data_IF_983451741857
#
_entry.id   IF_983451741857
#
_cell.length_a   1.000
_cell.length_b   1.000
_cell.length_c   1.000
_cell.angle_alpha   90.00
_cell.angle_beta   90.00
_cell.angle_gamma   90.00
#
_symmetry.space_group_name_H-M   'P 1'
#
loop_
_entity.id
_entity.type
_entity.pdbx_description
1 polymer ?
#
# COMPACT_ATOMS: atom_id res chain seq x y z
N UNK A 1 -12.83 -20.41 38.55
CA UNK A 1 -11.95 -19.37 38.97
C UNK A 1 -10.44 -19.39 39.74
N UNK A 2 -9.82 -20.87 39.94
CA UNK A 2 -8.87 -20.99 40.98
C UNK A 2 -7.81 -21.37 40.39
N UNK A 3 -7.53 -21.71 38.81
CA UNK A 3 -6.36 -21.82 38.20
C UNK A 3 -5.42 -20.54 37.68
N UNK A 4 -6.20 -19.75 37.40
CA UNK A 4 -5.01 -18.48 37.23
C UNK A 4 -4.32 -17.64 38.26
N UNK A 5 -5.08 -17.27 39.76
CA UNK A 5 -3.94 -17.41 40.68
C UNK A 5 -2.94 -17.80 40.83
N UNK A 6 -2.74 -19.16 40.39
CA UNK A 6 -1.71 -19.77 40.90
C UNK A 6 -0.28 -19.93 39.85
N UNK A 7 -0.50 -19.46 38.57
CA UNK A 7 0.30 -18.70 37.59
C UNK A 7 0.98 -17.83 37.88
N UNK A 8 -0.28 -17.13 38.55
CA UNK A 8 0.83 -15.51 38.46
C UNK A 8 2.11 -15.55 39.96
N UNK A 9 1.38 -16.77 40.85
CA UNK A 9 2.74 -16.29 42.19
C UNK A 9 3.65 -17.19 41.48
N UNK A 10 3.95 -18.42 40.41
CA UNK A 10 4.82 -18.76 40.38
C UNK A 10 5.96 -17.83 39.44
N UNK A 11 5.43 -17.50 38.77
CA UNK A 11 5.89 -16.02 37.88
C UNK A 11 6.65 -15.48 38.58
N UNK A 12 6.29 -14.51 39.63
CA UNK A 12 6.64 -13.58 40.67
C UNK A 12 7.68 -14.07 41.49
N UNK A 13 7.83 -15.51 42.22
CA UNK A 13 8.75 -15.91 42.89
C UNK A 13 9.93 -16.31 42.23
N UNK A 14 9.91 -16.38 40.87
CA UNK A 14 10.88 -17.23 39.51
C UNK A 14 11.81 -15.73 39.07
N UNK A 15 10.74 -15.06 38.81
CA UNK A 15 11.27 -13.14 38.49
C UNK A 15 12.13 -12.55 40.22
N UNK A 16 11.70 -13.08 40.83
CA UNK A 16 12.53 -12.53 42.52
C UNK A 16 13.75 -13.39 42.73
N UNK A 17 13.55 -14.75 41.90
CA UNK A 17 15.19 -15.87 42.64
C UNK A 17 16.15 -15.70 41.31
N UNK A 18 15.38 -14.99 40.05
CA UNK A 18 16.23 -14.64 38.97
C UNK A 18 16.70 -13.17 39.52
N UNK A 19 16.40 -12.27 40.05
CA UNK A 19 16.92 -11.02 40.36
C UNK A 19 17.56 -11.22 41.51
N UNK A 20 17.82 -12.52 43.10
CA UNK A 20 18.44 -12.29 43.22
C UNK A 20 19.67 -13.25 42.78
N UNK A 21 19.38 -14.04 42.52
CA UNK A 21 20.50 -14.98 41.44
C UNK A 21 22.13 -13.98 40.65
N UNK A 22 20.91 -13.28 40.20
CA UNK A 22 21.59 -12.25 39.16
C UNK A 22 22.38 -10.83 40.01
N UNK A 23 21.90 -10.49 40.61
CA UNK A 23 22.38 -9.44 41.82
C UNK A 23 23.60 -10.33 42.78
N UNK A 24 23.25 -11.44 42.94
CA UNK A 24 24.64 -12.05 43.52
C UNK A 24 26.21 -12.41 42.53
N UNK A 25 25.58 -12.74 41.17
CA UNK A 25 26.68 -12.77 39.90
C UNK A 25 27.13 -11.23 39.76
N UNK A 26 26.53 -9.91 39.94
CA UNK A 26 26.78 -8.94 39.75
C UNK A 26 28.03 -8.03 40.98
N UNK A 27 27.95 -9.06 41.47
CA UNK A 27 29.75 -8.81 42.98
C UNK A 27 30.17 -9.24 42.50
N UNK A 28 30.95 -10.51 41.42
CA UNK A 28 32.07 -10.78 41.30
C UNK A 28 32.90 -10.15 40.43
N UNK A 29 33.99 -9.50 40.47
CA UNK A 29 34.89 -8.64 40.06
C UNK A 29 35.29 -9.09 38.30
N UNK A 30 35.13 -10.52 37.93
CA UNK A 30 35.67 -10.96 36.98
C UNK A 30 34.60 -11.10 35.49
N UNK A 31 33.47 -11.03 36.57
CA UNK A 31 32.16 -11.38 35.71
C UNK A 31 31.76 -9.38 35.23
N UNK A 32 31.65 -8.75 36.12
CA UNK A 32 31.49 -7.34 35.47
C UNK A 32 32.44 -6.68 34.50
N UNK A 33 34.46 -7.21 34.52
CA UNK A 33 35.12 -6.96 33.36
C UNK A 33 34.35 -7.82 32.12
N UNK A 34 34.02 -9.02 31.77
CA UNK A 34 33.31 -9.64 31.24
C UNK A 34 32.06 -8.69 30.82
N UNK A 35 30.58 -8.51 31.48
CA UNK A 35 29.52 -7.90 30.90
C UNK A 35 29.92 -6.51 30.53
N UNK A 36 31.12 -5.84 30.95
CA UNK A 36 31.70 -4.27 30.23
C UNK A 36 32.10 -4.67 29.10
N UNK A 37 32.77 -5.79 28.84
CA UNK A 37 33.68 -6.28 27.34
C UNK A 37 32.15 -6.89 25.95
N UNK A 38 31.11 -7.17 26.97
CA UNK A 38 29.99 -7.81 25.91
C UNK A 38 29.45 -6.53 25.89
N UNK A 39 28.89 -5.92 26.72
CA UNK A 39 28.61 -4.09 26.06
C UNK A 39 29.26 -3.44 25.23
N UNK A 40 30.37 -3.74 24.70
CA UNK A 40 31.54 -3.01 24.18
C UNK A 40 31.42 -3.99 23.09
N UNK A 41 30.63 -5.03 22.99
CA UNK A 41 30.40 -5.83 21.96
C UNK A 41 29.43 -5.84 20.36
N UNK A 42 28.19 -5.46 21.22
CA UNK A 42 27.60 -4.91 20.23
C UNK A 42 27.54 -3.04 20.25
N UNK A 43 28.20 -2.85 19.38
CA UNK A 43 28.65 -1.62 18.77
C UNK A 43 27.78 -1.49 17.58
N UNK A 44 26.52 -1.19 17.89
CA UNK A 44 25.42 -0.71 17.19
C UNK A 44 26.29 -0.05 15.97
N UNK A 45 26.24 -0.76 14.83
CA UNK A 45 26.63 0.45 13.37
C UNK A 45 25.84 1.49 13.48
N UNK A 46 26.13 2.32 13.94
CA UNK A 46 25.61 3.54 13.16
C UNK A 46 26.17 3.90 11.72
N UNK A 47 25.15 3.83 10.99
CA UNK A 47 25.84 4.43 9.57
C UNK A 47 25.42 5.82 9.35
N UNK A 48 25.59 6.42 8.27
CA UNK A 48 26.04 7.87 8.04
C UNK A 48 24.23 7.84 8.04
N UNK A 49 24.30 10.13 8.54
CA UNK A 49 22.90 10.06 8.27
C UNK A 49 22.23 10.37 6.88
N UNK A 50 20.90 10.23 6.47
CA UNK A 50 20.06 10.53 5.76
C UNK A 50 19.67 11.45 5.82
N UNK A 51 19.15 12.01 4.94
CA UNK A 51 18.04 12.89 4.68
C UNK A 51 16.92 12.73 4.71
N UNK A 52 16.42 11.67 3.79
CA UNK A 52 14.61 11.31 3.68
C UNK A 52 14.89 9.94 3.75
N UNK A 53 14.88 9.05 4.43
CA UNK A 53 14.31 7.20 4.90
C UNK A 53 13.44 7.04 4.63
N UNK A 54 12.75 6.41 3.61
CA UNK A 54 11.29 5.45 2.94
C UNK A 54 11.46 4.48 3.29
N UNK A 55 10.62 4.08 3.98
CA UNK A 55 10.28 2.42 4.44
C UNK A 55 9.42 1.89 3.41
N UNK A 56 9.84 0.95 2.86
CA UNK A 56 9.29 0.02 1.95
C UNK A 56 9.49 0.30 -0.04
N UNK A 57 9.91 -0.51 -0.50
CA UNK A 57 9.99 -0.65 -1.97
C UNK A 57 8.90 -0.84 -2.73
N UNK A 58 7.44 -0.44 -2.56
CA UNK A 58 6.40 -0.52 -2.82
C UNK A 58 6.18 0.63 -3.47
N UNK A 59 4.75 0.98 -4.71
CA UNK A 59 4.71 1.95 -5.69
C UNK A 59 4.45 3.49 -4.82
N UNK A 60 4.10 3.43 -3.33
CA UNK A 60 4.01 4.58 -3.00
C UNK A 60 5.67 5.10 -2.91
N UNK A 61 6.56 4.16 -2.16
CA UNK A 61 7.80 4.42 -1.84
C UNK A 61 8.68 4.66 -2.71
N UNK A 62 8.68 4.13 -3.51
CA UNK A 62 9.55 4.20 -5.17
C UNK A 62 8.73 5.43 -5.92
N UNK A 63 7.68 6.01 -5.73
CA UNK A 63 6.97 6.84 -6.48
C UNK A 63 7.57 8.17 -5.53
N UNK A 64 7.53 8.20 -4.47
CA UNK A 64 7.94 9.01 -3.02
C UNK A 64 9.02 9.43 -3.52
N UNK A 65 10.54 8.85 -3.57
CA UNK A 65 11.72 8.82 -4.02
C UNK A 65 11.56 9.53 -5.42
N UNK A 66 10.67 8.76 -6.46
CA UNK A 66 11.13 9.72 -7.39
C UNK A 66 10.48 11.20 -7.64
N UNK A 67 9.32 11.12 -7.26
CA UNK A 67 9.05 12.63 -6.96
C UNK A 67 10.32 13.31 -5.80
N UNK A 68 10.57 13.00 -5.29
CA UNK A 68 12.35 13.74 -4.16
C UNK A 68 13.09 13.90 -5.49
N UNK A 69 13.59 12.89 -6.00
CA UNK A 69 14.47 12.77 -6.74
C UNK A 69 14.11 14.07 -8.02
N UNK A 70 13.16 13.96 -8.60
CA UNK A 70 12.90 15.12 -10.05
C UNK A 70 12.84 15.80 -9.23
N UNK A 71 12.90 16.50 -7.88
CA UNK A 71 13.27 17.76 -7.12
C UNK A 71 14.54 18.13 -6.67
N UNK A 72 15.59 17.26 -6.98
CA UNK A 72 16.51 17.24 -6.78
C UNK A 72 16.96 16.85 -4.85
N UNK A 73 16.43 16.18 -4.56
CA UNK A 73 16.64 15.71 -3.24
C UNK A 73 16.72 14.45 -2.93
N UNK A 74 17.79 13.73 -2.65
CA UNK A 74 18.55 12.58 -2.30
C UNK A 74 17.11 11.73 -1.06
N UNK A 75 17.14 10.47 -1.50
CA UNK A 75 16.53 9.65 -0.47
C UNK A 75 16.82 8.20 -0.89
N UNK A 76 16.76 7.36 0.55
CA UNK A 76 16.97 6.38 0.93
C UNK A 76 15.62 5.35 0.74
N UNK A 77 15.77 4.22 0.32
CA UNK A 77 14.31 3.19 -0.11
C UNK A 77 14.61 1.99 0.63
N UNK A 78 14.03 1.83 1.71
CA UNK A 78 14.57 0.49 2.58
C UNK A 78 13.66 -0.87 2.07
N UNK A 79 13.35 -1.62 1.67
CA UNK A 79 13.09 -2.59 1.31
C UNK A 79 13.23 -3.84 1.95
N UNK A 80 12.06 -4.52 2.70
CA UNK A 80 12.53 -6.42 3.77
C UNK A 80 13.16 -7.14 2.75
N UNK A 81 12.23 -7.07 1.46
CA UNK A 81 12.69 -8.34 0.85
C UNK A 81 13.82 -7.90 -0.27
N UNK A 82 14.74 -9.22 -0.45
CA UNK A 82 15.57 -9.32 -1.33
C UNK A 82 15.57 -9.35 -3.04
N UNK A 83 14.34 -8.57 -3.15
CA UNK A 83 14.01 -7.88 -4.77
C UNK A 83 12.67 -7.29 -4.27
N UNK A 84 12.38 -6.49 -5.55
CA UNK A 84 10.91 -5.73 -5.57
C UNK A 84 9.72 -6.39 -5.72
N UNK A 85 8.81 -6.22 -4.75
CA UNK A 85 7.90 -7.66 -4.60
C UNK A 85 6.59 -7.39 -5.98
N UNK A 86 6.62 -7.69 -7.00
CA UNK A 86 5.81 -7.91 -8.36
C UNK A 86 5.06 -8.44 -7.65
N UNK A 87 4.08 -9.35 -6.68
CA UNK A 87 3.00 -10.10 -6.58
C UNK A 87 1.90 -8.72 -6.31
N UNK A 88 0.85 -9.57 -6.56
CA UNK A 88 -0.55 -8.64 -7.32
C UNK A 88 -1.00 -8.39 -8.61
N UNK A 89 0.07 -9.11 -9.37
CA UNK A 89 0.67 -8.92 -10.83
C UNK A 89 -0.22 -8.12 -11.39
N UNK A 90 -1.09 -7.40 -11.05
CA UNK A 90 -1.72 -6.13 -12.09
C UNK A 90 -2.26 -5.27 -11.25
N UNK A 91 -2.82 -3.81 -11.52
CA UNK A 91 -3.87 -2.82 -11.17
C UNK A 91 -4.47 -2.06 -12.31
N UNK A 92 -6.09 -1.43 -11.61
CA UNK A 92 -6.89 -1.30 -12.89
C UNK A 92 -5.82 0.52 -12.13
N UNK A 93 -5.24 1.27 -13.37
CA UNK A 93 -4.79 2.70 -13.29
C UNK A 93 -5.88 3.61 -13.80
N UNK A 94 -6.47 4.36 -12.85
CA UNK A 94 -7.36 5.44 -13.15
C UNK A 94 -6.92 6.54 -13.22
N UNK A 95 -7.91 7.71 -13.82
CA UNK A 95 -7.27 9.12 -14.28
C UNK A 95 -6.22 10.01 -13.25
N UNK A 96 -6.91 9.94 -11.97
CA UNK A 96 -5.86 10.53 -11.26
C UNK A 96 -4.82 9.74 -11.03
N UNK A 97 -4.31 8.51 -11.07
CA UNK A 97 -2.71 7.96 -11.22
C UNK A 97 -1.94 7.95 -12.70
N UNK A 98 -2.42 8.13 -13.82
CA UNK A 98 -2.33 8.73 -14.80
C UNK A 98 -1.86 10.50 -14.39
N UNK A 99 -2.43 11.12 -13.91
CA UNK A 99 -2.01 12.47 -13.78
C UNK A 99 -1.16 12.89 -12.85
N UNK A 100 -0.79 11.45 -12.01
CA UNK A 100 0.49 11.28 -10.75
C UNK A 100 1.90 10.95 -11.68
N UNK A 101 1.45 9.95 -12.61
CA UNK A 101 2.51 9.32 -13.17
C UNK A 101 3.03 10.32 -14.09
N UNK A 102 2.40 11.20 -14.92
CA UNK A 102 2.64 12.45 -15.44
C UNK A 102 3.66 13.44 -14.90
N UNK A 103 2.74 13.69 -13.50
CA UNK A 103 3.59 14.88 -12.88
C UNK A 103 5.18 14.04 -12.73
N UNK A 104 5.14 12.93 -12.34
CA UNK A 104 6.60 12.32 -12.26
C UNK A 104 7.37 11.49 -13.08
N UNK A 105 6.84 12.03 -14.53
CA UNK A 105 7.33 11.69 -15.97
C UNK A 105 7.57 10.38 -16.29
N UNK A 106 6.82 9.68 -16.06
CA UNK A 106 6.45 7.67 -16.42
C UNK A 106 5.84 7.30 -16.70
N UNK A 107 4.47 8.27 -17.09
CA UNK A 107 3.56 8.10 -17.82
C UNK A 107 3.26 7.57 -19.18
N UNK A 108 3.73 8.46 -20.08
CA UNK A 108 4.40 7.75 -21.66
C UNK A 108 4.80 6.29 -21.62
N UNK A 109 5.99 5.95 -21.11
CA UNK A 109 6.32 4.50 -21.30
C UNK A 109 5.40 3.67 -20.85
N UNK A 110 4.77 4.03 -19.57
CA UNK A 110 3.82 2.74 -19.53
C UNK A 110 2.03 3.05 -20.16
N UNK A 111 2.25 3.84 -21.07
CA UNK A 111 1.06 3.95 -22.18
C UNK A 111 1.46 3.41 -23.47
N UNK A 112 2.54 3.22 -23.51
CA UNK A 112 2.72 2.61 -24.98
C UNK A 112 3.02 0.98 -24.68
N UNK A 113 3.11 0.34 -22.96
CA UNK A 113 2.86 -0.85 -22.98
C UNK A 113 1.75 -1.49 -22.72
N UNK A 114 0.46 -1.14 -22.32
CA UNK A 114 -0.52 -1.56 -21.68
C UNK A 114 -1.57 -0.85 -22.49
N UNK A 115 -3.09 -1.46 -22.76
CA UNK A 115 -3.96 -0.95 -23.73
C UNK A 115 -5.14 -0.24 -23.19
N UNK A 116 -5.70 0.85 -23.68
CA UNK A 116 -6.69 1.57 -22.83
C UNK A 116 -7.41 0.81 -23.08
N UNK A 117 -8.24 1.10 -22.07
CA UNK A 117 -9.97 0.16 -21.80
C UNK A 117 -10.82 1.13 -22.00
N UNK A 118 -11.70 0.74 -22.79
CA UNK A 118 -13.13 1.61 -23.22
C UNK A 118 -13.99 1.67 -22.50
N UNK A 119 -14.30 0.62 -21.47
CA UNK A 119 -15.34 0.47 -20.72
C UNK A 119 -15.23 -0.27 -19.62
N UNK A 120 -16.59 -0.51 -18.99
CA UNK A 120 -16.64 -1.50 -17.86
C UNK A 120 -18.32 -2.15 -17.96
N UNK A 121 -18.31 -3.55 -18.50
CA UNK A 121 -19.07 -4.56 -18.48
C UNK A 121 -19.25 -5.08 -17.62
N UNK A 122 -21.20 -4.92 -16.56
CA UNK A 122 -21.16 -5.65 -15.09
C UNK A 122 -22.06 -6.78 -15.97
N UNK A 123 -22.11 -7.83 -15.59
CA UNK A 123 -22.60 -8.92 -15.58
C UNK A 123 -23.58 -10.15 -14.24
N UNK A 124 -24.69 -10.49 -13.97
CA UNK A 124 -25.21 -11.06 -13.22
C UNK A 124 -24.41 -12.78 -13.07
N UNK A 125 -23.64 -13.00 -12.18
CA UNK A 125 -23.01 -14.42 -12.59
C UNK A 125 -24.01 -15.39 -11.66
N UNK A 126 -25.29 -15.02 -11.70
CA UNK A 126 -26.50 -15.87 -11.42
C UNK A 126 -27.75 -16.26 -12.77
N UNK A 127 -27.61 -15.05 -13.56
CA UNK A 127 -28.17 -15.06 -15.06
C UNK A 127 -27.67 -15.17 -16.17
N UNK A 128 -26.52 -15.07 -15.97
CA UNK A 128 -25.58 -14.39 -16.95
C UNK A 128 -25.77 -13.70 -17.66
N UNK A 129 -26.64 -12.54 -17.21
CA UNK A 129 -27.62 -11.74 -18.28
C UNK A 129 -26.29 -9.90 -18.26
N UNK A 130 -25.89 -9.38 -19.22
CA UNK A 130 -25.34 -8.35 -18.69
C UNK A 130 -26.38 -7.16 -18.15
N UNK A 131 -26.13 -6.70 -16.47
CA UNK A 131 -26.71 -5.51 -16.33
C UNK A 131 -26.38 -4.27 -16.25
N UNK A 132 -25.31 -3.76 -16.66
CA UNK A 132 -25.17 -2.29 -16.91
C UNK A 132 -23.39 -2.82 -17.61
N UNK A 133 -23.73 -1.55 -18.37
CA UNK A 133 -22.09 -1.64 -19.32
C UNK A 133 -22.03 0.15 -18.96
N UNK A 134 -20.40 0.99 -18.86
CA UNK A 134 -20.36 2.32 -18.91
C UNK A 134 -19.26 2.81 -19.49
N UNK A 135 -19.38 3.08 -20.74
CA UNK A 135 -17.96 3.51 -21.28
C UNK A 135 -16.90 4.65 -20.52
N UNK A 136 -15.83 4.45 -20.39
CA UNK A 136 -14.79 4.85 -19.81
C UNK A 136 -14.33 6.62 -20.27
N UNK A 137 -14.76 6.28 -21.67
CA UNK A 137 -14.38 7.65 -22.65
C UNK A 137 -15.48 9.09 -22.45
N UNK A 138 -15.31 9.66 -20.94
CA UNK A 138 -16.14 10.44 -20.60
C UNK A 138 -15.57 11.76 -20.46
N UNK A 139 -15.78 13.03 -20.31
CA UNK A 139 -15.57 14.20 -19.90
C UNK A 139 -15.22 14.30 -18.52
N UNK A 140 -14.21 14.53 -17.52
CA UNK A 140 -13.77 14.40 -16.81
C UNK A 140 -13.60 15.99 -16.04
N UNK A 141 -13.81 16.72 -15.06
CA UNK A 141 -13.46 17.98 -14.56
C UNK A 141 -12.27 18.60 -14.90
N UNK A 142 -10.89 17.33 -14.83
CA UNK A 142 -10.25 18.06 -15.42
C UNK A 142 -9.34 17.40 -16.42
N UNK A 143 -9.32 16.49 -16.96
CA UNK A 143 -9.55 16.10 -18.78
C UNK A 143 -10.27 14.85 -18.50
N UNK A 144 -9.77 14.37 -19.90
CA UNK A 144 -10.94 13.20 -20.69
C UNK A 144 -10.25 11.78 -19.68
N UNK A 145 -11.35 10.77 -19.30
CA UNK A 145 -11.06 9.60 -18.11
C UNK A 145 -10.05 8.67 -19.27
N UNK A 146 -8.89 8.49 -18.07
CA UNK A 146 -7.93 7.40 -18.50
C UNK A 146 -8.23 6.50 -17.79
N UNK A 147 -7.74 4.94 -18.50
CA UNK A 147 -8.34 3.61 -17.66
C UNK A 147 -7.54 2.84 -18.58
N UNK A 148 -6.50 2.16 -17.91
CA UNK A 148 -5.85 0.87 -18.02
C UNK A 148 -5.21 -0.14 -17.11
N UNK A 149 -5.03 -1.19 -17.56
CA UNK A 149 -4.65 -2.45 -16.29
C UNK A 149 -3.02 -2.44 -16.49
N UNK A 150 -2.25 -2.36 -15.35
CA UNK A 150 -0.94 -2.00 -15.60
C UNK A 150 -0.28 -2.95 -14.64
N UNK A 151 0.46 -3.76 -15.24
CA UNK A 151 1.37 -4.80 -14.90
C UNK A 151 2.19 -4.10 -13.51
N UNK A 152 1.95 -5.06 -12.89
CA UNK A 152 2.52 -4.18 -11.45
C UNK A 152 4.13 -4.15 -11.94
N UNK A 153 4.51 -5.29 -11.82
CA UNK A 153 6.39 -5.54 -12.29
C UNK A 153 6.47 -4.23 -13.15
N UNK A 154 5.85 -3.78 -14.09
CA UNK A 154 6.39 -2.83 -15.33
C UNK A 154 6.23 -1.56 -14.31
N UNK A 155 5.02 -1.14 -13.77
CA UNK A 155 5.36 0.00 -12.58
C UNK A 155 6.61 0.01 -11.56
N UNK A 156 6.49 -1.28 -10.81
CA UNK A 156 7.66 -0.71 -9.96
C UNK A 156 9.17 -0.74 -10.77
N UNK A 157 9.42 -1.55 -11.72
CA UNK A 157 10.61 -1.46 -12.72
C UNK A 157 11.15 -0.16 -13.09
N UNK A 158 9.67 0.23 -13.89
CA UNK A 158 10.07 2.11 -14.19
C UNK A 158 9.93 3.29 -13.35
N UNK A 159 9.63 2.75 -12.30
CA UNK A 159 9.83 3.57 -11.30
C UNK A 159 11.21 3.20 -10.51
N UNK A 160 11.41 2.11 -10.21
CA UNK A 160 12.98 2.17 -9.91
C UNK A 160 14.38 2.18 -10.82
N UNK A 161 13.82 1.84 -12.27
CA UNK A 161 15.07 2.20 -12.88
C UNK A 161 15.39 3.95 -13.32
N UNK A 162 14.52 5.11 -13.15
CA UNK A 162 14.56 5.89 -12.95
C UNK A 162 15.75 6.85 -11.64
N UNK A 163 15.58 5.78 -10.42
CA UNK A 163 16.13 6.64 -9.19
C UNK A 163 17.76 6.30 -9.52
N UNK A 164 18.86 7.00 -8.93
CA UNK A 164 19.83 6.52 -8.89
C UNK A 164 20.28 5.56 -8.21
N UNK A 165 20.97 4.71 -8.74
CA UNK A 165 21.88 3.94 -8.56
C UNK A 165 22.46 3.78 -6.63
N UNK A 166 22.10 2.77 -5.71
CA UNK A 166 21.85 2.88 -4.23
C UNK A 166 21.07 3.62 -3.67
N UNK A 167 20.15 4.20 -4.34
CA UNK A 167 19.04 4.54 -3.74
C UNK A 167 18.20 3.92 -2.88
N UNK A 168 17.98 2.19 -3.73
CA UNK A 168 17.26 1.07 -2.54
C UNK A 168 18.52 0.51 -2.29
N UNK A 169 17.90 -0.15 -0.80
CA UNK A 169 18.57 -0.84 -0.21
C UNK A 169 17.37 -2.22 0.04
N UNK A 170 17.88 -2.92 0.01
CA UNK A 170 17.11 -3.95 -0.08
C UNK A 170 17.78 -4.58 1.23
N UNK A 171 17.15 -5.89 1.76
CA UNK A 171 16.78 -7.01 2.52
C UNK A 171 17.44 -6.31 3.61
N UNK A 172 16.56 -4.93 3.76
CA UNK A 172 16.74 -3.49 4.72
C UNK A 172 15.22 -3.77 5.71
N UNK A 173 15.04 -4.62 6.51
CA UNK A 173 13.90 -5.10 7.17
C UNK A 173 13.65 -3.60 8.49
N UNK A 174 12.72 -2.71 8.15
CA UNK A 174 12.52 -2.04 9.68
C UNK A 174 11.82 -2.68 10.95
N UNK A 175 12.62 -2.76 12.07
CA UNK A 175 11.92 -3.08 13.29
C UNK A 175 11.31 -2.29 14.17
N UNK A 176 11.80 -1.21 14.42
CA UNK A 176 11.54 -0.43 15.23
C UNK A 176 11.97 1.26 14.53
N UNK A 177 11.13 2.68 15.27
CA UNK A 177 11.78 3.87 15.17
C UNK A 177 11.61 4.13 16.83
N UNK A 178 12.81 5.45 16.80
CA UNK A 178 13.09 6.22 18.01
C UNK A 178 13.15 7.68 17.65
N UNK A 179 12.76 8.60 18.40
CA UNK A 179 13.45 9.59 18.51
C UNK A 179 14.53 9.71 19.00
N UNK A 180 15.81 10.96 18.52
CA UNK A 180 16.83 11.51 19.31
C UNK A 180 17.29 12.88 18.50
N UNK A 181 16.74 13.96 19.43
CA UNK A 181 16.66 15.30 19.17
C UNK A 181 15.62 15.66 17.54
N UNK A 182 15.94 16.08 16.90
CA UNK A 182 15.72 16.69 15.52
C UNK A 182 15.26 15.36 14.84
N UNK A 183 15.51 13.96 15.10
CA UNK A 183 16.31 13.32 14.25
C UNK A 183 15.32 11.85 14.76
N UNK A 184 14.81 10.90 13.40
CA UNK A 184 14.73 9.43 13.70
C UNK A 184 15.55 8.92 13.73
N UNK A 185 15.38 7.70 14.84
CA UNK A 185 16.39 6.32 15.13
C UNK A 185 15.78 5.24 14.03
N UNK A 186 16.43 4.96 12.97
CA UNK A 186 15.55 3.94 12.18
C UNK A 186 16.48 2.39 12.57
N UNK A 187 16.21 1.28 12.92
CA UNK A 187 16.76 0.07 13.17
C UNK A 187 15.72 -0.68 12.92
N UNK A 188 16.96 -1.76 12.12
CA UNK A 188 16.73 -2.99 10.89
C UNK A 188 17.28 -4.14 11.62
N UNK A 189 16.37 -5.16 11.41
CA UNK A 189 17.00 -6.31 11.54
C UNK A 189 17.89 -6.90 12.08
N UNK A 190 18.70 -6.44 11.51
CA UNK A 190 20.11 -6.78 11.13
C UNK A 190 21.34 -6.10 12.39
N UNK A 191 20.55 -5.04 13.03
CA UNK A 191 21.10 -4.79 13.99
C UNK A 191 21.77 -2.82 13.90
N UNK A 192 21.33 -2.72 12.68
CA UNK A 192 21.99 -1.31 12.18
C UNK A 192 21.08 -0.61 12.50
N UNK A 193 21.60 0.96 12.90
CA UNK A 193 20.76 2.01 12.77
C UNK A 193 21.02 3.34 12.17
N UNK A 194 20.08 3.58 11.44
CA UNK A 194 20.12 4.86 10.57
C UNK A 194 19.70 5.94 11.01
N UNK A 195 20.26 6.95 10.92
CA UNK A 195 19.78 8.70 11.64
C UNK A 195 18.95 9.00 10.64
N UNK A 196 18.17 9.66 10.67
CA UNK A 196 17.21 10.35 9.57
C UNK A 196 16.68 11.39 10.17
N UNK A 197 16.81 12.32 8.87
CA UNK A 197 15.86 13.65 8.87
C UNK A 197 14.63 13.98 8.81
N UNK A 198 14.35 13.33 8.11
CA UNK A 198 13.10 12.96 7.63
C UNK A 198 12.87 11.21 7.29
N UNK A 199 11.19 10.77 7.87
CA UNK A 199 11.14 9.36 7.74
C UNK A 199 9.61 9.65 7.52
N UNK A 200 9.65 8.73 6.13
CA UNK A 200 8.24 8.48 5.41
C UNK A 200 8.09 7.08 5.66
N UNK A 201 7.08 6.63 6.43
CA UNK A 201 6.63 5.26 6.61
C UNK A 201 5.37 4.80 4.97
N UNK A 202 6.02 3.81 3.94
CA UNK A 202 5.41 3.37 2.86
C UNK A 202 5.48 1.89 2.62
N UNK A 203 6.05 1.14 4.14
CA UNK A 203 5.65 -0.15 4.51
C UNK A 203 4.24 -0.98 4.09
N UNK A 204 3.23 -0.24 3.55
CA UNK A 204 2.23 -1.40 3.68
C UNK A 204 1.41 -1.63 4.78
N UNK A 205 0.16 -2.46 4.73
CA UNK A 205 -0.81 -2.77 5.90
C UNK A 205 -0.33 -3.23 7.01
N UNK A 206 0.90 -3.89 7.22
CA UNK A 206 1.65 -3.79 8.18
C UNK A 206 2.68 -2.62 8.79
N UNK A 207 2.46 -2.10 8.72
CA UNK A 207 3.08 -0.88 8.59
C UNK A 207 3.75 -0.21 10.33
N UNK A 208 5.12 -0.69 10.65
CA UNK A 208 5.76 -0.19 11.59
C UNK A 208 5.82 1.33 11.78
N UNK A 209 6.05 2.06 10.55
CA UNK A 209 5.89 3.53 10.83
C UNK A 209 4.44 3.91 11.43
N UNK A 210 3.67 3.34 10.64
CA UNK A 210 1.63 3.67 11.09
C UNK A 210 1.62 3.48 12.73
N UNK A 211 2.28 2.28 13.34
CA UNK A 211 2.33 1.94 14.46
C UNK A 211 2.44 2.59 15.86
N UNK A 212 3.86 3.17 14.98
CA UNK A 212 4.98 3.81 15.65
C UNK A 212 3.94 5.63 15.65
N UNK A 213 3.58 5.80 14.90
CA UNK A 213 2.26 7.11 14.54
C UNK A 213 1.24 6.87 15.79
N UNK A 214 1.27 5.80 16.11
CA UNK A 214 -0.07 5.54 17.15
C UNK A 214 -1.54 4.66 16.35
N UNK A 215 -1.52 4.57 14.75
CA UNK A 215 -2.78 4.12 14.10
C UNK A 215 -2.40 2.44 14.77
N UNK A 216 -3.91 2.05 14.52
CA UNK A 216 -4.05 0.27 15.04
C UNK A 216 -3.81 -0.11 13.80
N UNK A 217 -3.58 -1.46 14.16
CA UNK A 217 -3.43 -2.56 12.88
C UNK A 217 -4.34 -2.33 12.02
N UNK A 218 -4.97 -2.65 10.91
CA UNK A 218 -5.74 -2.87 9.38
C UNK A 218 -6.84 -3.70 10.39
N UNK A 219 -8.15 -3.25 9.99
CA UNK A 219 -9.12 -4.40 10.45
C UNK A 219 -9.73 -5.31 9.23
N UNK A 220 -9.65 -6.50 9.69
CA UNK A 220 -10.13 -7.87 8.32
C UNK A 220 -11.44 -7.23 8.30
N UNK A 221 -12.09 -7.45 6.78
CA UNK A 221 -13.74 -7.05 6.46
C UNK A 221 -14.17 -8.54 7.08
N UNK A 222 -13.57 -9.91 6.90
CA UNK A 222 -14.41 -10.83 6.88
C UNK A 222 -14.23 -11.84 5.34
N UNK A 223 -13.65 -10.80 4.63
CA UNK A 223 -13.67 -11.17 2.88
C UNK A 223 -11.86 -11.53 2.61
N UNK A 224 -11.88 -12.80 1.61
CA UNK A 224 -10.71 -12.61 1.26
C UNK A 224 -10.42 -12.35 -0.85
N UNK A 225 -9.58 -12.26 -1.11
CA UNK A 225 -9.10 -11.85 -2.67
C UNK A 225 -8.12 -12.75 -3.36
N UNK A 226 -9.08 -13.49 -4.18
CA UNK A 226 -7.74 -14.48 -4.84
C UNK A 226 -7.40 -12.99 -6.18
N UNK A 227 -6.12 -13.45 -6.51
CA UNK A 227 -5.30 -12.65 -7.71
C UNK A 227 -4.64 -12.83 -8.94
N UNK A 228 -4.78 -13.00 -10.19
CA UNK A 228 -4.05 -13.82 -11.14
C UNK A 228 -3.72 -12.89 -12.20
N UNK A 229 -2.80 -13.31 -12.97
CA UNK A 229 -2.50 -12.77 -14.28
C UNK A 229 -2.39 -14.40 -15.01
N UNK A 230 -2.97 -14.49 -15.99
CA UNK A 230 -2.91 -15.55 -17.15
C UNK A 230 -2.20 -14.94 -18.35
N UNK A 231 -1.23 -16.00 -18.31
CA UNK A 231 -0.59 -15.55 -19.83
C UNK A 231 -1.01 -16.18 -21.45
N UNK A 232 -1.47 -15.62 -22.15
CA UNK A 232 -2.02 -16.41 -23.04
C UNK A 232 -0.90 -16.54 -24.93
N UNK A 233 -0.62 -17.63 -25.21
CA UNK A 233 0.37 -17.90 -25.66
C UNK A 233 0.31 -17.40 -27.27
N UNK A 234 -1.13 -16.85 -27.70
CA UNK A 234 -1.26 -15.94 -28.72
C UNK A 234 -2.40 -14.70 -28.56
N UNK A 235 -2.70 -13.75 -29.04
CA UNK A 235 -4.02 -12.96 -28.62
C UNK A 235 -4.84 -13.50 -28.00
N UNK A 236 -5.29 -13.16 -26.76
CA UNK A 236 -6.90 -13.59 -25.74
C UNK A 236 -7.72 -12.86 -26.61
N UNK A 237 -7.79 -12.19 -27.09
CA UNK A 237 -8.88 -11.90 -28.13
C UNK A 237 -10.11 -11.42 -27.49
N UNK A 238 -9.57 -10.57 -26.33
CA UNK A 238 -10.73 -9.97 -24.89
C UNK A 238 -10.26 -8.39 -26.10
N UNK A 239 -11.92 -7.48 -26.09
CA UNK A 239 -11.86 -6.11 -26.12
C UNK A 239 -11.66 -6.17 -24.91
N UNK A 240 -10.93 -4.18 -25.47
CA UNK A 240 -10.45 -3.52 -23.82
C UNK A 240 -11.59 -3.40 -22.69
N UNK A 241 -12.21 -4.19 -22.43
CA UNK A 241 -13.07 -3.90 -21.40
C UNK A 241 -12.72 -4.35 -19.94
N UNK A 242 -12.96 -3.83 -18.80
CA UNK A 242 -13.36 -4.06 -17.76
C UNK A 242 -14.51 -5.09 -17.30
N UNK A 243 -14.14 -6.36 -17.24
CA UNK A 243 -15.50 -7.21 -17.07
C UNK A 243 -15.54 -7.79 -15.76
N UNK A 244 -17.04 -7.63 -15.56
CA UNK A 244 -17.52 -8.06 -13.68
C UNK A 244 -18.61 -8.37 -13.40
N UNK A 245 -18.52 -9.64 -12.69
CA UNK A 245 -19.43 -10.47 -12.51
C UNK A 245 -19.45 -10.48 -11.33
N UNK A 246 -20.89 -10.29 -10.75
CA UNK A 246 -21.73 -10.28 -9.35
C UNK A 246 -22.65 -10.97 -8.78
N UNK A 247 -22.76 -11.73 -7.80
CA UNK A 247 -24.01 -12.60 -7.30
C UNK A 247 -23.32 -13.42 -6.09
N UNK A 248 -24.39 -14.07 -5.02
CA UNK A 248 -24.25 -14.71 -4.30
C UNK A 248 -23.05 -14.78 -3.31
N UNK A 249 -22.71 -13.33 -2.99
CA UNK A 249 -21.58 -13.37 -2.21
C UNK A 249 -20.20 -13.15 -2.89
N UNK A 250 -20.15 -13.90 -4.21
CA UNK A 250 -18.76 -13.93 -4.94
C UNK A 250 -19.03 -12.50 -5.83
N UNK A 251 -17.62 -11.98 -6.42
CA UNK A 251 -17.48 -10.89 -6.94
C UNK A 251 -16.09 -11.12 -7.61
N UNK A 252 -16.22 -11.27 -9.22
CA UNK A 252 -15.03 -11.14 -9.95
C UNK A 252 -15.05 -10.66 -11.13
N UNK A 253 -13.71 -10.72 -11.63
CA UNK A 253 -13.52 -9.61 -12.65
C UNK A 253 -12.36 -10.32 -13.39
N UNK A 254 -12.33 -9.59 -14.92
CA UNK A 254 -11.14 -9.76 -15.79
C UNK A 254 -11.31 -8.51 -16.35
N UNK A 255 -9.53 -8.68 -16.51
CA UNK A 255 -9.34 -7.02 -17.09
C UNK A 255 -8.16 -7.16 -18.32
N UNK A 256 -7.95 -7.33 -19.66
CA UNK A 256 -6.68 -7.01 -20.16
C UNK A 256 -5.86 -6.17 -20.11
N UNK A 257 -4.67 -6.77 -19.81
CA UNK A 257 -3.31 -5.64 -19.53
C UNK A 257 -2.85 -5.31 -21.04
N UNK A 258 -2.91 -6.29 -21.24
CA UNK A 258 -1.96 -5.79 -22.86
C UNK A 258 -2.37 -7.19 -24.25
N UNK A 259 -2.32 -7.37 -25.39
CA UNK A 259 -2.71 -8.64 -25.93
C UNK A 259 -2.63 -9.89 -25.48
N UNK A 260 -2.06 -10.27 -24.64
CA UNK A 260 -1.15 -11.60 -24.10
C UNK A 260 -1.94 -11.99 -22.68
N UNK A 261 -1.68 -10.60 -21.73
CA UNK A 261 -1.83 -10.69 -20.64
C UNK A 261 -3.65 -10.42 -20.07
N UNK A 262 -4.35 -11.04 -19.03
CA UNK A 262 -5.42 -10.80 -18.66
C UNK A 262 -5.23 -10.92 -17.01
N UNK A 263 -5.50 -10.03 -16.93
CA UNK A 263 -5.64 -10.27 -15.13
C UNK A 263 -6.92 -10.72 -14.67
N UNK A 264 -6.84 -11.26 -13.42
CA UNK A 264 -8.86 -11.89 -12.97
C UNK A 264 -8.47 -11.69 -11.68
N UNK A 265 -9.58 -11.58 -10.80
CA UNK A 265 -10.16 -11.45 -9.50
C UNK A 265 -10.64 -12.12 -9.09
N UNK A 266 -11.00 -12.56 -8.04
CA UNK A 266 -12.19 -13.12 -6.81
C UNK A 266 -12.07 -12.82 -5.90
N UNK A 267 -13.43 -11.98 -5.12
CA UNK A 267 -14.00 -12.02 -4.05
C UNK A 267 -14.51 -12.33 -3.13
N UNK A 268 -14.32 -13.18 -2.02
CA UNK A 268 -15.54 -13.90 -1.14
C UNK A 268 -15.40 -13.64 -0.12
N UNK A 269 -16.49 -14.08 0.81
CA UNK A 269 -16.29 -14.60 2.37
C UNK A 269 -16.10 -15.77 2.70
N UNK A 270 -14.96 -16.40 3.26
CA UNK A 270 -14.95 -17.43 3.27
C UNK A 270 -15.24 -18.08 4.15
N UNK A 271 -16.08 -19.36 4.43
CA UNK A 271 -15.97 -20.38 5.77
C UNK A 271 -14.41 -20.84 6.31
N UNK A 272 -14.84 -21.01 7.38
CA UNK A 272 -13.64 -21.75 8.28
C UNK A 272 -12.82 -22.68 7.49
N UNK A 273 -14.29 -23.93 7.01
CA UNK A 273 -13.38 -24.72 5.97
C UNK A 273 -12.63 -24.27 4.77
N UNK A 274 -13.49 -23.23 4.22
CA UNK A 274 -12.74 -22.80 2.64
C UNK A 274 -11.14 -22.27 3.51
N UNK A 275 -11.01 -21.43 4.26
CA UNK A 275 -9.40 -20.96 4.71
C UNK A 275 -8.39 -22.19 4.77
N UNK A 276 -8.85 -23.16 5.12
CA UNK A 276 -7.59 -24.20 4.66
C UNK A 276 -7.16 -24.40 3.49
N UNK A 277 -8.06 -23.91 2.55
CA UNK A 277 -7.93 -24.33 0.87
C UNK A 277 -7.19 -23.08 0.50
N UNK A 278 -6.61 -22.12 1.01
CA UNK A 278 -5.69 -20.93 0.99
C UNK A 278 -4.50 -21.67 0.93
N UNK A 279 -4.56 -22.88 1.86
CA UNK A 279 -2.52 -23.23 1.94
C UNK A 279 -2.80 -24.64 0.63
N UNK A 280 -3.44 -24.26 -0.20
CA UNK A 280 -3.08 -25.36 -1.67
C UNK A 280 -3.82 -24.55 -2.81
N UNK A 281 -3.20 -24.22 -3.20
CA UNK A 281 -3.20 -23.52 -4.68
C UNK A 281 -4.09 -23.94 -5.68
N UNK A 282 -3.70 -25.40 -5.86
CA UNK A 282 -4.51 -26.17 -6.82
C UNK A 282 -5.68 -27.03 -6.78
N UNK A 283 -6.12 -27.14 -5.29
CA UNK A 283 -7.03 -27.17 -4.48
C UNK A 283 -8.39 -25.74 -4.43
N UNK A 284 -7.67 -24.82 -3.81
CA UNK A 284 -7.98 -23.31 -4.29
C UNK A 284 -8.45 -23.01 -5.61
N UNK A 285 -7.84 -23.42 -6.74
CA UNK A 285 -8.16 -23.15 -8.09
C UNK A 285 -9.00 -23.99 -8.53
N UNK A 286 -9.51 -25.15 -8.28
CA UNK A 286 -10.50 -25.77 -8.37
C UNK A 286 -11.89 -25.38 -8.08
N UNK A 287 -11.82 -25.04 -6.62
CA UNK A 287 -12.86 -24.48 -5.68
C UNK A 287 -13.44 -23.31 -6.33
N UNK A 288 -12.48 -22.25 -6.72
CA UNK A 288 -12.81 -21.19 -7.50
C UNK A 288 -13.47 -21.67 -8.58
N UNK A 289 -12.93 -22.57 -9.71
CA UNK A 289 -13.73 -22.94 -10.92
C UNK A 289 -15.29 -23.32 -10.81
N UNK A 290 -15.50 -23.82 -9.64
CA UNK A 290 -16.58 -24.48 -9.37
C UNK A 290 -17.33 -23.27 -8.62
N UNK A 291 -16.86 -22.48 -8.34
CA UNK A 291 -17.55 -21.11 -7.60
C UNK A 291 -17.93 -19.51 -8.79
N UNK A 292 -17.48 -19.61 -10.01
CA UNK A 292 -17.48 -18.96 -11.02
C UNK A 292 -18.71 -18.66 -11.59
N UNK A 293 -19.87 -19.71 -10.92
CA UNK A 293 -21.24 -19.74 -11.93
C UNK A 293 -21.62 -19.25 -13.44
N UNK A 294 -22.37 -18.58 -13.66
CA UNK A 294 -23.05 -18.45 -15.09
C UNK A 294 -22.14 -17.56 -16.44
N UNK A 295 -20.70 -17.74 -15.90
CA UNK A 295 -19.96 -16.35 -16.57
C UNK A 295 -19.49 -16.93 -17.94
N UNK A 296 -19.14 -16.24 -18.76
CA UNK A 296 -18.49 -16.81 -20.33
C UNK A 296 -17.54 -17.53 -20.21
N UNK A 297 -17.54 -18.80 -20.97
CA UNK A 297 -16.56 -19.80 -21.05
C UNK A 297 -15.21 -19.30 -21.26
N UNK A 298 -15.10 -18.39 -21.97
CA UNK A 298 -14.22 -17.40 -22.61
C UNK A 298 -13.15 -17.05 -21.19
N UNK A 299 -14.06 -16.17 -20.29
CA UNK A 299 -13.46 -15.60 -18.53
C UNK A 299 -12.92 -16.83 -17.57
N UNK A 300 -13.85 -17.76 -18.01
CA UNK A 300 -13.38 -18.96 -17.07
C UNK A 300 -12.07 -19.58 -17.76
N UNK A 301 -11.64 -19.95 -19.02
CA UNK A 301 -10.64 -20.06 -19.44
C UNK A 301 -9.38 -19.11 -18.87
N UNK A 302 -9.98 -17.83 -18.31
CA UNK A 302 -8.29 -17.19 -17.84
C UNK A 302 -7.83 -17.53 -16.49
N UNK A 303 -9.08 -18.22 -16.09
CA UNK A 303 -8.67 -18.62 -14.64
C UNK A 303 -7.70 -20.48 -15.03
N UNK A 304 -8.73 -20.66 -15.45
CA UNK A 304 -8.02 -22.00 -16.21
C UNK A 304 -7.03 -22.13 -16.42
N UNK A 305 -6.39 -21.21 -17.51
CA UNK A 305 -5.23 -20.85 -18.01
C UNK A 305 -4.00 -20.06 -17.20
N UNK A 306 -4.42 -19.75 -15.61
CA UNK A 306 -3.69 -19.52 -15.24
C UNK A 306 -2.59 -20.12 -14.13
N UNK A 307 -1.17 -20.00 -14.19
CA UNK A 307 -0.46 -21.04 -13.63
C UNK A 307 -0.55 -21.24 -12.12
N UNK A 308 -0.12 -22.24 -11.28
CA UNK A 308 -0.27 -22.24 -9.57
C UNK A 308 0.41 -21.15 -9.28
N UNK A 309 1.68 -20.77 -9.76
CA UNK A 309 2.46 -19.87 -9.23
C UNK A 309 1.75 -18.49 -9.40
N UNK A 310 1.34 -18.40 -10.82
CA UNK A 310 0.69 -16.78 -10.95
C UNK A 310 -0.67 -16.41 -10.67
N UNK A 311 -1.17 -16.93 -9.42
CA UNK A 311 -2.31 -16.33 -8.27
C UNK A 311 -1.78 -16.32 -7.05
N UNK A 312 -2.60 -15.83 -6.37
CA UNK A 312 -2.42 -15.12 -4.84
C UNK A 312 -3.66 -14.90 -4.25
N UNK A 313 -3.91 -15.59 -2.85
CA UNK A 313 -5.16 -15.58 -2.29
C UNK A 313 -4.48 -14.40 -1.26
N UNK A 314 -4.97 -13.08 -0.57
CA UNK A 314 -5.03 -12.50 0.51
C UNK A 314 -5.99 -12.27 1.65
N UNK A 315 -5.90 -12.27 2.79
CA UNK A 315 -7.15 -11.30 3.18
C UNK A 315 -7.67 -9.76 3.03
N UNK A 316 -8.55 -9.49 3.02
CA UNK A 316 -9.07 -8.01 2.40
C UNK A 316 -8.68 -7.23 3.96
N UNK A 317 -8.22 -6.22 4.13
CA UNK A 317 -8.08 -5.29 5.12
C UNK A 317 -8.43 -4.09 4.96
N UNK A 318 -8.66 -3.41 6.09
CA UNK A 318 -8.75 -1.64 5.35
C UNK A 318 -8.41 -1.03 7.25
N UNK A 319 -8.23 0.27 7.02
CA UNK A 319 -8.51 1.08 8.14
C UNK A 319 -9.81 1.70 8.31
N UNK A 320 -10.23 1.86 9.62
CA UNK A 320 -11.32 2.63 9.99
C UNK A 320 -11.25 3.85 9.58
N UNK A 321 -11.81 4.42 8.50
CA UNK A 321 -11.66 5.91 8.19
C UNK A 321 -12.01 6.98 9.42
N UNK A 322 -12.89 6.55 10.09
CA UNK A 322 -12.64 7.32 11.27
C UNK A 322 -11.16 7.66 11.73
N UNK A 323 -10.09 6.96 11.79
CA UNK A 323 -9.12 6.88 12.36
C UNK A 323 -8.17 7.86 11.85
N UNK A 324 -8.56 8.44 10.71
CA UNK A 324 -8.20 9.20 9.82
C UNK A 324 -8.11 10.75 10.30
N UNK A 325 -9.43 11.04 11.10
CA UNK A 325 -9.93 12.20 11.28
C UNK A 325 -9.31 12.65 12.49
N UNK A 326 -8.83 11.40 13.61
CA UNK A 326 -7.80 12.04 14.87
C UNK A 326 -6.34 11.28 14.92
N UNK A 327 -6.14 10.44 14.01
CA UNK A 327 -4.97 9.94 13.88
C UNK A 327 -3.55 11.23 13.43
N UNK A 328 -2.52 10.66 14.05
CA UNK A 328 -1.49 10.92 13.38
C UNK A 328 -0.98 10.95 11.84
N UNK A 329 -1.42 11.68 10.85
CA UNK A 329 -0.52 11.50 9.43
C UNK A 329 0.88 11.71 9.26
N UNK A 330 1.61 12.87 10.22
CA UNK A 330 2.59 13.08 10.33
C UNK A 330 2.73 13.49 12.06
N UNK A 331 3.62 13.13 12.70
CA UNK A 331 4.53 13.82 13.70
C UNK A 331 5.40 13.91 13.63
N UNK A 332 6.21 15.60 13.74
CA UNK A 332 7.40 15.80 13.25
C UNK A 332 7.72 15.58 12.09
N UNK A 333 8.90 14.86 11.93
CA UNK A 333 9.37 15.11 11.11
C UNK A 333 9.38 13.18 10.43
N UNK A 334 8.31 12.80 10.79
CA UNK A 334 7.62 11.55 10.28
C UNK A 334 6.42 11.73 9.34
N UNK A 335 6.27 10.49 8.74
CA UNK A 335 4.31 10.70 8.24
C UNK A 335 4.43 9.35 7.34
N UNK A 336 3.38 9.36 7.02
CA UNK A 336 3.27 7.99 6.37
C UNK A 336 2.30 8.15 5.26
N UNK A 337 2.11 6.85 4.19
CA UNK A 337 1.74 7.53 3.00
C UNK A 337 1.34 5.69 2.11
N UNK A 338 0.83 5.87 1.20
CA UNK A 338 -0.02 4.60 0.67
C UNK A 338 -0.56 3.77 1.98
N UNK A 339 -0.67 2.42 1.40
CA UNK A 339 -1.48 0.86 2.51
C UNK A 339 -0.94 1.58 3.79
N UNK A 340 0.47 2.73 4.56
CA UNK A 340 0.62 2.67 5.81
C UNK A 340 -0.18 3.35 6.18
N UNK A 341 -1.20 4.53 5.43
CA UNK A 341 -1.72 5.53 5.48
C UNK A 341 -3.40 5.19 5.29
N UNK A 342 -3.34 4.61 3.99
CA UNK A 342 -4.59 4.27 3.86
C UNK A 342 -5.49 2.69 3.40
N UNK A 343 -5.27 1.39 4.36
CA UNK A 343 -5.40 0.36 3.75
C UNK A 343 -6.73 0.59 3.06
N UNK A 344 -6.93 -0.08 2.05
CA UNK A 344 -8.55 0.25 1.39
C UNK A 344 -8.96 -1.18 0.90
N UNK A 345 -10.05 -1.18 1.15
CA UNK A 345 -10.36 -3.35 0.45
C UNK A 345 -10.08 -2.46 -1.55
N UNK A 346 -10.58 -3.38 -2.13
CA UNK A 346 -10.05 -3.19 -3.74
C UNK A 346 -11.50 -3.07 -4.59
N UNK A 347 -12.34 -2.63 -3.53
CA UNK A 347 -13.97 -2.16 -4.87
C UNK A 347 -14.02 -1.11 -5.44
N UNK A 348 -13.23 -0.16 -5.17
CA UNK A 348 -13.08 1.02 -6.24
C UNK A 348 -11.85 0.80 -6.82
N UNK A 349 -10.53 -0.06 -6.55
CA UNK A 349 -9.54 -0.54 -7.48
C UNK A 349 -8.77 1.53 -7.70
N UNK A 350 -8.91 1.83 -6.19
CA UNK A 350 -8.15 3.02 -6.11
C UNK A 350 -6.73 3.32 -4.88
N UNK A 351 -6.29 2.13 -4.48
CA UNK A 351 -5.00 1.75 -3.47
C UNK A 351 -4.34 2.10 -4.27
N UNK A 352 -3.72 1.56 -5.26
CA UNK A 352 -2.11 1.92 -5.48
C UNK A 352 -2.93 3.38 -6.64
N UNK A 353 -3.29 3.81 -7.10
CA UNK A 353 -3.98 5.19 -7.59
C UNK A 353 -3.39 6.35 -6.50
N UNK A 354 -4.14 6.18 -4.99
CA UNK A 354 -4.13 6.88 -4.16
C UNK A 354 -2.89 7.35 -3.37
N UNK A 355 -2.48 5.84 -3.82
CA UNK A 355 -0.91 6.04 -3.50
C UNK A 355 -0.09 6.71 -4.05
N UNK A 356 0.24 6.91 -5.51
CA UNK A 356 0.55 7.75 -6.15
C UNK A 356 0.22 8.91 -6.38
N UNK A 357 -0.48 9.35 -5.78
CA UNK A 357 -1.49 10.99 -5.56
C UNK A 357 -0.68 11.61 -4.37
N UNK A 358 -0.54 10.49 -3.12
CA UNK A 358 0.36 10.75 -1.77
C UNK A 358 1.74 10.73 -1.93
N UNK A 359 2.51 10.53 -3.34
CA UNK A 359 3.91 10.37 -3.65
C UNK A 359 3.93 12.01 -4.27
N UNK A 360 3.18 12.14 -4.94
CA UNK A 360 3.52 13.78 -5.95
C UNK A 360 2.92 14.72 -4.37
N UNK A 361 2.00 14.53 -3.94
CA UNK A 361 2.18 15.71 -3.24
C UNK A 361 3.17 15.93 -1.98
N UNK A 362 3.21 14.58 -1.54
CA UNK A 362 4.54 14.68 -0.25
C UNK A 362 5.60 15.24 -0.57
N UNK A 363 6.45 14.57 -1.99
CA UNK A 363 7.15 15.14 -2.97
C UNK A 363 7.39 16.79 -2.84
N UNK A 364 6.06 17.06 -3.27
CA UNK A 364 5.74 18.59 -3.19
C UNK A 364 5.77 19.11 -2.09
N UNK A 365 5.58 18.79 -0.88
CA UNK A 365 5.49 19.51 0.34
C UNK A 365 6.76 19.47 1.02
N UNK A 366 7.62 17.92 1.17
CA UNK A 366 8.89 18.11 1.29
C UNK A 366 9.67 18.96 0.45
N UNK A 367 9.34 19.11 -0.73
CA UNK A 367 10.45 19.83 -1.76
C UNK A 367 10.25 21.25 -1.15
N UNK A 368 9.19 21.80 -1.11
CA UNK A 368 8.78 23.54 -0.85
C UNK A 368 9.53 23.89 0.93
N UNK A 369 9.55 22.24 1.81
CA UNK A 369 10.27 22.52 3.24
C UNK A 369 11.40 22.55 3.28
N UNK A 370 12.34 21.49 2.19
CA UNK A 370 13.60 21.36 2.49
C UNK A 370 14.47 22.22 1.47
N UNK A 371 14.21 22.61 0.34
CA UNK A 371 14.55 23.89 -0.83
C UNK A 371 14.35 25.54 -1.01
N UNK A 372 13.38 25.44 0.62
CA UNK A 372 13.36 27.52 0.64
C UNK A 372 14.19 28.47 1.03
N UNK A 373 15.43 27.56 1.60
CA UNK A 373 16.54 28.35 2.45
C UNK A 373 17.83 28.17 1.99
N UNK A 374 17.79 28.02 0.58
CA UNK A 374 19.37 28.10 -0.60
C UNK A 374 19.86 29.70 -0.61
N UNK A 375 19.00 30.70 -0.44
CA UNK A 375 19.09 32.05 -0.13
C UNK A 375 19.75 32.84 0.81
N UNK A 376 20.22 32.33 1.88
CA UNK A 376 20.43 32.86 2.96
C UNK A 376 21.81 32.94 3.81
N UNK A 377 21.74 34.20 3.90
CA UNK A 377 24.01 34.17 4.35
C UNK A 377 24.20 33.58 5.25
N UNK A 378 24.45 32.49 5.63
CA UNK A 378 25.33 31.41 6.59
C UNK A 378 26.09 32.31 7.30
N UNK A 379 25.14 32.15 8.95
CA UNK A 379 25.82 32.74 10.20
C UNK A 379 25.62 31.59 11.43
N UNK A 380 26.64 31.22 11.43
CA UNK A 380 27.23 30.41 12.48
C UNK A 380 26.50 30.27 13.68
N UNK A 381 25.47 29.44 13.56
CA UNK A 381 24.88 28.46 14.92
C UNK A 381 24.17 27.45 14.65
N UNK A 382 25.19 26.17 14.44
CA UNK A 382 24.63 24.58 14.20
C UNK A 382 23.40 24.10 14.96
N UNK A 383 23.54 24.88 15.99
CA UNK A 383 22.12 24.20 16.57
C UNK A 383 20.58 24.85 16.33
N UNK A 384 20.51 26.39 15.51
CA UNK A 384 19.80 27.01 15.69
C UNK A 384 19.04 26.37 14.32
N UNK A 385 20.28 26.47 13.58
CA UNK A 385 19.50 25.91 12.00
C UNK A 385 18.95 24.66 12.19
N UNK A 386 19.48 23.85 12.84
CA UNK A 386 18.76 22.37 12.68
C UNK A 386 17.24 22.01 13.55
N UNK A 387 17.15 23.09 14.08
CA UNK A 387 15.96 23.45 14.64
C UNK A 387 14.89 23.78 13.84
N UNK A 388 15.30 24.99 12.97
CA UNK A 388 14.27 25.69 11.73
C UNK A 388 14.21 24.34 10.95
N UNK A 389 15.05 24.15 10.91
CA UNK A 389 14.96 22.81 9.16
C UNK A 389 13.93 21.88 10.06
N UNK A 390 14.13 21.64 11.12
CA UNK A 390 12.88 20.34 11.88
C UNK A 390 12.01 21.06 11.76
N UNK A 391 11.12 22.11 12.04
CA UNK A 391 10.36 22.80 12.04
C UNK A 391 9.69 23.14 10.50
N UNK A 392 10.39 23.91 9.81
CA UNK A 392 9.90 23.41 8.47
C UNK A 392 9.44 22.34 7.58
N UNK A 393 10.31 21.12 8.15
CA UNK A 393 9.99 19.85 7.57
C UNK A 393 8.74 19.49 8.19
N UNK A 394 8.21 19.97 9.53
CA UNK A 394 7.22 19.28 10.10
C UNK A 394 5.89 20.01 9.36
N UNK A 395 6.75 21.58 9.64
CA UNK A 395 4.79 22.10 8.62
C UNK A 395 4.61 21.21 7.09
N UNK A 396 5.50 20.98 6.62
CA UNK A 396 5.54 20.68 5.16
C UNK A 396 4.88 19.01 5.17
N UNK A 397 5.06 18.28 6.22
CA UNK A 397 4.86 17.44 6.18
C UNK A 397 3.05 17.44 6.94
N UNK A 398 2.56 18.82 7.95
CA UNK A 398 1.40 18.84 8.14
C UNK A 398 0.34 18.88 7.29
N UNK A 399 1.12 20.08 5.85
CA UNK A 399 0.85 20.27 4.79
C UNK A 399 0.13 19.40 4.45
N UNK A 400 1.05 18.35 4.22
CA UNK A 400 0.85 16.84 3.66
C UNK A 400 -0.40 16.05 3.85
N UNK A 401 -0.13 16.12 5.01
CA UNK A 401 -1.68 15.52 5.92
C UNK A 401 -2.92 15.69 6.01
N UNK A 402 -2.73 17.21 5.88
CA UNK A 402 -4.14 17.65 5.74
C UNK A 402 -4.60 17.92 4.43
N UNK A 403 -3.64 17.82 3.46
CA UNK A 403 -4.34 17.85 2.07
C UNK A 403 -4.62 16.00 1.91
N UNK A 404 -4.42 14.92 2.18
CA UNK A 404 -4.86 13.78 2.58
C UNK A 404 -5.73 13.26 2.77
N UNK A 405 -5.91 14.02 3.98
CA UNK A 405 -6.86 13.47 5.17
C UNK A 405 -7.89 13.13 5.05
N UNK A 406 -8.63 13.98 4.06
CA UNK A 406 -10.25 14.21 3.94
C UNK A 406 -10.25 12.98 2.40
N UNK A 407 -9.17 13.04 1.47
CA UNK A 407 -8.67 12.19 0.26
C UNK A 407 -8.81 10.93 0.67
N UNK A 408 -8.06 10.57 1.46
CA UNK A 408 -7.71 8.91 2.34
C UNK A 408 -9.24 8.79 2.69
N UNK A 409 -10.11 9.44 3.76
CA UNK A 409 -11.08 9.06 4.65
C UNK A 409 -12.13 8.71 3.53
N UNK A 410 -12.56 9.36 2.47
CA UNK A 410 -13.37 9.16 1.26
C UNK A 410 -13.19 8.23 0.74
N UNK A 411 -11.77 7.62 0.08
CA UNK A 411 -11.89 6.92 -0.96
C UNK A 411 -11.87 5.16 0.16
N UNK A 412 -11.52 5.59 1.50
CA UNK A 412 -11.98 4.13 2.32
C UNK A 412 -13.05 3.85 2.45
N UNK A 413 -13.77 4.71 2.84
CA UNK A 413 -15.39 4.72 3.17
C UNK A 413 -16.33 4.32 2.06
N UNK A 414 -16.06 4.92 0.98
CA UNK A 414 -16.68 4.52 -0.30
C UNK A 414 -16.71 2.92 -0.68
N UNK A 415 -15.05 2.79 -1.01
CA UNK A 415 -14.54 1.54 -0.86
C UNK A 415 -15.23 0.17 -0.25
N UNK A 416 -15.35 0.62 1.00
CA UNK A 416 -15.58 -0.17 1.80
C UNK A 416 -17.09 -0.62 1.49
N UNK A 417 -17.85 0.77 1.64
CA UNK A 417 -19.55 0.51 1.65
C UNK A 417 -19.88 -0.09 -0.02
N UNK A 418 -19.21 0.48 -1.16
CA UNK A 418 -18.81 -0.35 -2.36
C UNK A 418 -18.90 -1.97 -2.00
N UNK A 419 -17.97 -2.69 -1.82
CA UNK A 419 -17.87 -3.65 -1.60
C UNK A 419 -18.94 -4.09 -0.91
N UNK A 420 -19.24 -3.75 0.32
CA UNK A 420 -20.60 -4.18 1.46
C UNK A 420 -21.78 -4.47 0.51
N UNK A 421 -21.99 -3.59 -0.68
CA UNK A 421 -23.28 -2.94 -1.62
C UNK A 421 -23.18 -4.80 -2.68
N UNK A 422 -21.76 -5.20 -3.14
CA UNK A 422 -21.77 -5.46 -4.00
C UNK A 422 -21.53 -6.93 -3.87
N UNK A 423 -21.17 -7.29 -2.74
CA UNK A 423 -21.35 -8.99 -2.08
C UNK A 423 -22.57 -8.84 -1.08
N UNK A 424 -23.36 -8.28 -0.88
CA UNK A 424 -24.99 -8.89 -0.18
C UNK A 424 -25.33 -9.65 -0.73
N UNK A 425 -26.16 -10.39 0.00
CA UNK A 425 -26.82 -11.07 -0.74
C UNK A 425 -28.28 -11.05 -0.52
N UNK A 426 -28.95 -11.86 -1.00
CA UNK A 426 -30.27 -12.12 -1.15
C UNK A 426 -31.27 -11.70 -2.41
N UNK A 427 -32.38 -12.27 -2.69
CA UNK A 427 -32.87 -11.77 -3.69
C UNK A 427 -33.32 -10.76 -3.81
N UNK A 428 -33.90 -9.83 -3.09
CA UNK A 428 -33.99 -8.52 -2.89
C UNK A 428 -32.83 -7.76 -3.13
N UNK A 429 -31.76 -7.66 -2.94
CA UNK A 429 -30.42 -7.28 -2.78
C UNK A 429 -29.65 -7.21 -4.05
N UNK A 430 -30.08 -8.77 -4.74
CA UNK A 430 -29.88 -8.97 -6.21
C UNK A 430 -30.03 -8.21 -7.08
N UNK A 431 -31.27 -8.03 -7.14
CA UNK A 431 -32.52 -7.30 -8.43
C UNK A 431 -32.14 -5.80 -7.46
N UNK A 432 -32.05 -5.24 -6.59
CA UNK A 432 -31.84 -3.61 -6.14
C UNK A 432 -30.60 -3.01 -6.89
N UNK A 433 -29.38 -4.36 -6.57
CA UNK A 433 -28.12 -3.99 -6.81
C UNK A 433 -28.24 -4.14 -8.30
N UNK A 434 -28.49 -4.81 -9.48
CA UNK A 434 -28.19 -5.23 -10.29
C UNK A 434 -29.46 -3.94 -11.39
N UNK A 435 -30.49 -3.72 -10.81
CA UNK A 435 -31.39 -2.36 -11.85
C UNK A 435 -30.61 -1.46 -11.00
N UNK A 436 -30.87 -1.17 -10.06
CA UNK A 436 -30.57 -0.22 -9.45
C UNK A 436 -29.13 1.09 -9.05
N UNK A 437 -28.81 -0.11 -8.44
CA UNK A 437 -27.11 0.53 -7.79
C UNK A 437 -26.01 0.27 -8.91
N UNK A 438 -26.22 -0.57 -10.10
CA UNK A 438 -24.73 -0.86 -10.95
C UNK A 438 -24.67 0.25 -11.58
N UNK A 439 -25.28 0.69 -12.11
CA UNK A 439 -24.89 2.73 -13.12
C UNK A 439 -24.34 3.72 -12.10
N UNK A 440 -25.19 3.77 -10.91
CA UNK A 440 -24.31 4.63 -9.69
C UNK A 440 -23.04 4.15 -9.35
N UNK A 441 -23.05 2.67 -8.83
CA UNK A 441 -21.45 2.78 -8.74
C UNK A 441 -20.35 2.74 -9.56
N UNK A 442 -21.02 2.50 -10.56
CA UNK A 442 -19.94 2.90 -12.31
C UNK A 442 -19.78 4.27 -12.16
N UNK A 443 -20.47 5.25 -11.73
CA UNK A 443 -20.13 6.44 -12.15
C UNK A 443 -19.78 7.38 -11.46
N UNK A 444 -19.87 6.31 -9.81
CA UNK A 444 -18.93 7.29 -8.73
C UNK A 444 -17.54 6.53 -8.74
N UNK A 445 -17.07 5.51 -9.50
CA UNK A 445 -15.62 4.90 -9.86
C UNK A 445 -15.32 6.20 -10.66
N UNK A 446 -15.42 6.56 -11.47
CA UNK A 446 -14.90 7.64 -12.44
C UNK A 446 -14.93 9.20 -12.02
N UNK A 447 -16.02 9.27 -10.83
CA UNK A 447 -16.21 10.84 -9.98
C UNK A 447 -14.84 10.48 -8.68
N UNK A 448 -14.74 9.30 -8.16
CA UNK A 448 -13.79 9.10 -7.76
C UNK A 448 -12.50 9.23 -8.36
N UNK A 449 -12.19 8.79 -9.26
CA UNK A 449 -10.97 9.09 -10.32
C UNK A 449 -10.61 10.25 -10.62
N UNK A 450 -11.60 11.44 -10.77
CA UNK A 450 -11.58 12.62 -11.39
C UNK A 450 -10.91 13.68 -10.04
N UNK A 451 -9.31 13.22 -10.27
CA UNK A 451 -8.77 14.05 -8.93
C UNK A 451 -7.31 14.22 -9.24
N UNK A 452 -6.94 15.62 -9.15
CA UNK A 452 -6.03 16.05 -9.38
C UNK A 452 -4.79 16.46 -8.19
N UNK A 453 -3.81 15.76 -8.36
CA UNK A 453 -2.94 15.91 -7.09
C UNK A 453 -1.72 17.13 -7.59
N UNK A 454 -1.80 17.69 -8.48
CA UNK A 454 -1.18 18.84 -8.30
C UNK A 454 0.18 18.41 -9.20
N UNK A 455 1.02 19.24 -9.47
CA UNK A 455 2.54 19.02 -10.15
C UNK A 455 3.77 19.33 -9.30
N UNK A 456 4.82 18.78 -9.77
CA UNK A 456 6.28 18.42 -8.91
C UNK A 456 6.84 20.29 -9.10
N UNK A 457 6.04 21.02 -9.46
CA UNK A 457 6.78 22.66 -9.86
C UNK A 457 6.96 23.22 -7.91
N UNK A 458 7.71 23.77 -7.55
CA UNK A 458 8.48 24.41 -6.40
C UNK A 458 7.87 25.77 -6.58
N UNK A 459 6.74 26.37 -6.43
CA UNK A 459 6.36 27.92 -6.63
C UNK A 459 7.38 29.06 -5.66
#
# INVERSE_FOLDING_TARGET
MNNIVIYHFHWSLLCIYLYSSLSTLYQNPSIRSKSLSLQSIIKYKMEAEADVVIVGAGISGLATSLGLHRLGIRSLVLESSDSLRTTGFALTTWTNAWKALDALGLADSLRQQHVTLDGNVTSSRITGLQTSEMPFKAKGKHRDHEVRCVKRKLLLDGLANELPSGTIRLSSKVVSVDESGYFKLVHLADGTILKAKVLVGCDGVNSVVAKWLGFKPPAFTGRSAIRGCATFKSCHGFDPMFMQYFGNGIRSGAVPCDDANVYWYITWTPSSQEKELEENPAQLKQYMLSKLGKIPDKVKAVVENTELDAFISSPLRYRHPWELLWGNISKGNACVAGDALHPMTPDLGQGGCCALEDSVVLARCLGEALLKNSGGERKDKEGVEGKEEYERIEMGLNKYANERRWRSFDLISTSYVVGFLQESNGKFMNFFRDKCLSPILAGLRLKKADFDCGKLSIS
#
